data_IF_633568659343
#
_entry.id   IF_633568659343
#
_cell.length_a   1.000
_cell.length_b   1.000
_cell.length_c   1.000
_cell.angle_alpha   90.00
_cell.angle_beta   90.00
_cell.angle_gamma   90.00
#
_symmetry.space_group_name_H-M   'P 1'
#
loop_
_entity.id
_entity.type
_entity.pdbx_description
1 polymer ?
#
# COMPACT_ATOMS: atom_id res chain seq x y z
N UNK A 1 43.68 -24.05 19.54
CA UNK A 1 42.11 -24.58 18.77
C UNK A 1 41.55 -23.41 19.71
N UNK A 2 41.26 -22.33 20.00
CA UNK A 2 40.51 -20.80 20.97
C UNK A 2 40.77 -20.31 20.10
N UNK A 3 41.23 -19.73 18.78
CA UNK A 3 41.28 -18.65 18.00
C UNK A 3 40.12 -18.34 16.86
N UNK A 4 40.25 -19.97 16.57
CA UNK A 4 39.31 -20.50 15.62
C UNK A 4 38.06 -20.15 15.53
N UNK A 5 38.09 -20.71 16.69
CA UNK A 5 36.44 -20.66 17.43
C UNK A 5 36.49 -18.87 17.59
N UNK A 6 36.51 -17.94 18.12
CA UNK A 6 36.76 -16.90 18.64
C UNK A 6 36.17 -16.17 16.99
N UNK A 7 36.96 -16.43 16.05
CA UNK A 7 37.44 -15.35 14.50
C UNK A 7 35.79 -16.16 14.25
N UNK A 8 35.17 -17.51 14.31
CA UNK A 8 33.74 -18.04 14.03
C UNK A 8 32.44 -17.00 14.28
N UNK A 9 33.07 -17.38 16.16
CA UNK A 9 32.06 -16.48 16.37
C UNK A 9 31.55 -14.72 16.09
N UNK A 10 32.57 -14.22 16.19
CA UNK A 10 33.12 -12.56 15.67
C UNK A 10 32.03 -12.98 14.24
N UNK A 11 32.85 -13.59 13.19
CA UNK A 11 31.79 -13.89 12.01
C UNK A 11 30.32 -14.16 11.78
N UNK A 12 29.88 -14.65 12.65
CA UNK A 12 28.33 -15.46 13.03
C UNK A 12 27.68 -13.43 13.49
N UNK A 13 28.25 -13.08 14.35
CA UNK A 13 27.69 -11.71 15.08
C UNK A 13 27.56 -10.22 14.02
N UNK A 14 28.61 -10.69 12.79
CA UNK A 14 28.28 -8.94 11.62
C UNK A 14 27.54 -9.62 10.77
N UNK A 15 26.71 -10.64 10.78
CA UNK A 15 25.51 -11.68 9.65
C UNK A 15 24.53 -11.24 9.74
N UNK A 16 24.00 -11.27 11.46
CA UNK A 16 22.86 -10.59 11.40
C UNK A 16 22.28 -9.39 11.96
N UNK A 17 23.36 -7.98 11.04
CA UNK A 17 23.21 -7.12 10.91
C UNK A 17 22.24 -6.70 9.80
N UNK A 18 21.76 -7.67 8.83
CA UNK A 18 20.63 -7.32 7.80
C UNK A 18 19.48 -7.13 8.22
N UNK A 19 19.27 -5.63 8.86
CA UNK A 19 18.20 -5.52 9.49
C UNK A 19 16.90 -5.15 7.85
N UNK A 20 15.96 -5.93 8.01
CA UNK A 20 14.99 -5.51 7.04
C UNK A 20 14.11 -3.97 7.36
N UNK A 21 14.82 -2.81 7.79
CA UNK A 21 15.32 -2.16 7.80
C UNK A 21 14.65 -1.12 6.69
N UNK A 22 13.05 -0.64 6.84
CA UNK A 22 12.93 -0.08 5.93
C UNK A 22 13.23 1.30 5.22
N UNK A 23 14.02 1.05 4.04
CA UNK A 23 14.83 1.85 3.38
C UNK A 23 14.09 3.49 3.37
N UNK A 24 14.84 3.88 3.42
CA UNK A 24 14.03 5.72 3.12
C UNK A 24 13.18 5.91 1.76
N UNK A 25 13.82 5.25 0.89
CA UNK A 25 12.94 5.14 -0.66
C UNK A 25 11.52 4.20 -0.55
N UNK A 26 11.54 3.08 0.26
CA UNK A 26 10.65 2.93 1.22
C UNK A 26 9.31 3.97 1.50
N UNK A 27 10.06 4.48 2.67
CA UNK A 27 9.48 5.54 3.51
C UNK A 27 8.98 6.62 2.34
N UNK A 28 9.50 6.91 1.44
CA UNK A 28 9.05 8.23 0.48
C UNK A 28 8.00 7.74 -0.50
N UNK A 29 8.16 6.55 -0.56
CA UNK A 29 6.90 5.83 -1.43
C UNK A 29 5.93 6.13 -0.61
N UNK A 30 5.34 5.07 0.87
CA UNK A 30 4.60 5.17 1.74
C UNK A 30 4.04 6.55 1.74
N UNK A 31 4.95 7.63 1.96
CA UNK A 31 4.44 9.21 2.22
C UNK A 31 3.69 9.83 0.98
N UNK A 32 4.24 9.26 -0.46
CA UNK A 32 3.66 9.47 -1.56
C UNK A 32 2.26 8.80 -1.83
N UNK A 33 2.10 7.66 -1.06
CA UNK A 33 0.94 7.02 -1.58
C UNK A 33 -0.16 7.31 -0.42
N UNK A 34 0.02 7.90 0.85
CA UNK A 34 -0.90 8.66 1.91
C UNK A 34 -1.57 10.19 1.62
N UNK A 35 -0.67 10.54 1.03
CA UNK A 35 -0.98 12.12 0.29
C UNK A 35 -1.18 12.26 -1.09
N UNK A 36 -1.19 11.34 -1.98
CA UNK A 36 -2.19 11.42 -3.34
C UNK A 36 -3.02 11.17 -3.31
N UNK A 37 -4.11 10.65 -2.04
CA UNK A 37 -5.64 10.92 -2.37
C UNK A 37 -6.17 9.31 -2.77
N UNK A 38 -5.21 8.48 -2.35
CA UNK A 38 -5.50 7.12 -2.86
C UNK A 38 -6.13 6.11 -1.52
N UNK A 39 -5.76 6.45 -0.56
CA UNK A 39 -6.61 5.70 1.19
C UNK A 39 -7.97 4.96 0.86
N UNK A 40 -8.57 6.17 -0.12
CA UNK A 40 -9.85 6.05 0.45
C UNK A 40 -9.99 4.46 -0.81
N UNK A 41 -10.01 4.65 -1.67
CA UNK A 41 -9.60 3.40 -2.73
C UNK A 41 -9.01 2.00 -1.97
N UNK A 42 -8.48 2.59 -1.11
CA UNK A 42 -7.62 0.79 -0.23
C UNK A 42 -8.59 0.24 0.60
N UNK A 43 -9.50 1.57 1.33
CA UNK A 43 -10.42 1.06 2.54
C UNK A 43 -11.66 0.53 1.55
N UNK A 44 -12.17 0.96 0.52
CA UNK A 44 -13.08 0.48 0.01
C UNK A 44 -12.64 -0.72 -0.58
N UNK A 45 -11.75 -1.24 -1.20
CA UNK A 45 -10.53 -2.66 -1.28
C UNK A 45 -11.10 -3.58 -0.17
N UNK A 46 -10.63 -3.17 1.01
CA UNK A 46 -10.83 -4.06 2.15
C UNK A 46 -12.37 -4.33 2.62
N UNK A 47 -12.99 -3.27 2.42
CA UNK A 47 -14.72 -3.54 2.48
C UNK A 47 -15.48 -4.16 1.47
N UNK A 48 -14.96 -4.23 -0.06
CA UNK A 48 -15.40 -4.83 -1.01
C UNK A 48 -15.24 -6.69 -0.70
N UNK A 49 -14.19 -6.92 -0.70
CA UNK A 49 -13.51 -7.72 0.11
C UNK A 49 -14.57 -8.84 1.30
N UNK A 50 -14.03 -7.96 2.22
CA UNK A 50 -15.12 -8.51 3.97
C UNK A 50 -16.41 -8.23 3.28
N UNK A 51 -17.36 -7.67 2.83
CA UNK A 51 -18.49 -8.07 2.52
C UNK A 51 -18.95 -9.20 1.60
N UNK A 52 -18.09 -9.35 0.77
CA UNK A 52 -17.92 -10.63 -0.18
C UNK A 52 -17.88 -11.94 0.89
N UNK A 53 -16.88 -11.49 1.77
CA UNK A 53 -17.00 -12.85 2.43
C UNK A 53 -18.49 -12.86 3.95
N UNK A 54 -18.34 -11.87 4.07
CA UNK A 54 -20.12 -12.30 5.03
C UNK A 54 -21.10 -12.68 4.12
N UNK A 55 -21.24 -12.30 2.73
CA UNK A 55 -22.39 -12.74 1.25
C UNK A 55 -22.31 -14.62 1.86
N UNK A 56 -20.92 -14.79 1.84
CA UNK A 56 -20.95 -15.99 1.24
C UNK A 56 -21.07 -17.22 2.67
N UNK A 57 -21.23 -16.31 3.92
CA UNK A 57 -21.67 -17.06 5.45
C UNK A 57 -22.83 -16.55 5.58
N UNK A 58 -23.86 -15.80 5.46
CA UNK A 58 -24.82 -15.19 5.37
C UNK A 58 -25.88 -15.78 6.12
N UNK A 59 -25.65 -17.80 5.79
CA UNK A 59 -26.89 -18.75 6.63
C UNK A 59 -25.92 -19.42 7.71
N UNK A 60 -24.66 -18.85 8.05
CA UNK A 60 -23.77 -19.66 9.07
C UNK A 60 -23.80 -18.90 10.28
N UNK A 61 -24.97 -18.08 10.81
CA UNK A 61 -25.34 -17.12 12.00
C UNK A 61 -24.72 -17.00 12.64
N UNK A 62 -23.38 -16.04 11.78
CA UNK A 62 -21.90 -15.75 12.56
C UNK A 62 -22.41 -14.65 13.47
N UNK A 63 -22.18 -14.40 14.50
CA UNK A 63 -22.78 -13.42 15.99
C UNK A 63 -21.86 -12.09 15.37
N UNK A 64 -22.45 -10.73 15.29
CA UNK A 64 -21.96 -9.72 14.92
C UNK A 64 -20.25 -9.24 15.50
N UNK A 65 -20.42 -9.84 16.76
CA UNK A 65 -18.86 -9.71 17.56
C UNK A 65 -18.06 -10.54 17.03
N UNK A 66 -18.40 -11.45 16.97
CA UNK A 66 -16.83 -12.44 15.95
C UNK A 66 -17.08 -11.34 14.20
N UNK A 67 -17.73 -10.76 13.51
CA UNK A 67 -17.14 -10.10 12.47
C UNK A 67 -16.34 -8.75 12.91
N UNK A 68 -17.07 -8.02 13.93
CA UNK A 68 -16.30 -7.16 14.49
C UNK A 68 -14.70 -7.58 14.90
N UNK A 69 -14.41 -8.63 15.65
CA UNK A 69 -13.07 -8.90 15.80
C UNK A 69 -12.19 -9.54 14.23
N UNK A 70 -13.17 -9.86 13.90
CA UNK A 70 -12.33 -10.10 12.20
C UNK A 70 -11.86 -9.05 11.53
N UNK A 71 -12.64 -7.98 11.77
CA UNK A 71 -11.94 -6.70 11.05
C UNK A 71 -11.32 -5.54 11.97
N UNK A 72 -10.55 -6.45 13.29
CA UNK A 72 -9.82 -5.75 14.36
C UNK A 72 -8.60 -5.45 13.60
N UNK A 73 -7.89 -6.03 12.60
CA UNK A 73 -6.44 -5.79 11.76
C UNK A 73 -6.84 -4.88 10.54
N UNK A 74 -8.23 -4.44 10.05
CA UNK A 74 -8.18 -3.62 8.79
C UNK A 74 -7.05 -2.70 8.62
N UNK A 75 -6.87 -1.83 10.21
CA UNK A 75 -5.83 -1.20 9.48
C UNK A 75 -4.18 -1.25 9.06
N UNK A 76 -4.06 -2.34 9.58
CA UNK A 76 -3.04 -3.36 9.36
C UNK A 76 -2.75 -3.97 8.26
N UNK A 77 -3.79 -4.47 7.76
CA UNK A 77 -4.36 -5.02 6.49
C UNK A 77 -4.43 -3.89 5.34
N UNK A 78 -4.85 -2.86 5.48
CA UNK A 78 -4.68 -1.97 4.50
C UNK A 78 -2.85 -1.18 4.51
N UNK A 79 -2.16 -1.12 5.36
CA UNK A 79 -0.86 -0.48 5.56
C UNK A 79 0.37 -1.74 5.45
N UNK A 80 -0.22 -2.71 4.90
CA UNK A 80 0.29 -4.45 4.60
C UNK A 80 0.15 -3.71 2.94
N UNK A 81 -1.13 -3.43 2.31
CA UNK A 81 -0.90 -3.80 1.11
C UNK A 81 -0.62 -2.18 0.58
N UNK A 82 -0.64 -0.80 1.12
CA UNK A 82 0.57 0.54 0.81
C UNK A 82 1.67 0.15 0.72
N UNK A 83 2.58 -0.52 1.89
CA UNK A 83 3.94 -1.45 1.57
C UNK A 83 4.13 -2.14 0.45
N UNK A 84 3.27 -2.86 0.18
CA UNK A 84 3.78 -4.01 -0.85
C UNK A 84 3.36 -3.05 -1.99
N UNK A 85 2.10 -1.93 -1.91
CA UNK A 85 2.54 -1.06 -3.32
C UNK A 85 3.50 -0.27 -3.84
N UNK A 86 4.24 0.06 -2.66
CA UNK A 86 6.27 0.34 -3.12
C UNK A 86 6.97 -0.35 -3.81
N UNK A 87 6.60 -1.33 -3.83
CA UNK A 87 7.24 -2.27 -4.97
C UNK A 87 7.19 -2.08 -6.34
N UNK A 88 6.07 -1.80 -6.70
CA UNK A 88 5.36 -1.06 -8.08
C UNK A 88 5.65 0.26 -8.45
N UNK A 89 5.90 1.08 -7.02
CA UNK A 89 6.63 2.08 -7.97
C UNK A 89 8.13 2.53 -7.59
N UNK A 90 8.96 1.42 -6.92
CA UNK A 90 10.46 1.23 -7.46
C UNK A 90 10.49 0.96 -8.16
N UNK A 91 9.80 0.00 -8.73
CA UNK A 91 10.16 -0.55 -10.52
C UNK A 91 10.12 0.33 -11.34
N UNK A 92 9.26 1.16 -11.22
CA UNK A 92 8.76 2.45 -12.50
C UNK A 92 9.86 3.76 -12.13
N UNK A 93 10.19 3.71 -10.80
CA UNK A 93 10.36 5.61 -10.56
C UNK A 93 12.14 5.20 -9.62
N UNK A 94 12.12 6.38 -9.74
CA UNK A 94 13.78 6.35 -8.91
C UNK A 94 13.46 7.01 -7.38
N UNK A 95 14.14 6.95 -6.81
CA UNK A 95 13.77 7.82 -5.41
C UNK A 95 13.60 9.38 -5.49
N UNK A 96 15.06 9.79 -6.47
CA UNK A 96 14.58 11.58 -6.55
C UNK A 96 13.02 11.84 -7.22
N UNK A 97 12.97 11.21 -8.04
CA UNK A 97 11.39 11.40 -8.95
C UNK A 97 10.23 10.83 -7.77
N UNK A 98 10.72 10.31 -6.64
CA UNK A 98 9.53 10.26 -6.11
C UNK A 98 9.34 11.34 -4.57
N UNK A 99 10.54 12.09 -4.93
CA UNK A 99 10.57 12.99 -3.48
C UNK A 99 10.09 14.34 -4.91
N UNK A 100 10.07 14.51 -5.70
CA UNK A 100 9.45 15.45 -6.99
C UNK A 100 7.85 15.15 -6.76
N UNK A 101 7.57 14.00 -7.15
CA UNK A 101 6.01 13.62 -6.75
C UNK A 101 5.40 13.74 -5.42
N UNK A 102 6.72 13.79 -4.39
CA UNK A 102 5.99 14.08 -2.97
C UNK A 102 5.90 15.70 -2.67
N UNK A 103 6.92 16.64 -3.05
CA UNK A 103 6.88 18.11 -3.31
C UNK A 103 5.58 18.76 -4.07
N UNK A 104 5.38 18.09 -5.31
CA UNK A 104 3.95 18.51 -5.92
C UNK A 104 2.60 18.26 -5.58
N UNK A 105 2.72 16.71 -5.13
CA UNK A 105 1.65 16.41 -4.04
C UNK A 105 1.20 17.40 -3.20
N UNK A 106 1.89 17.57 -2.41
CA UNK A 106 1.95 18.49 -0.84
C UNK A 106 1.43 19.67 -1.10
N UNK A 107 1.71 19.93 -2.37
CA UNK A 107 0.94 21.69 -2.63
C UNK A 107 -0.73 21.88 -2.38
N UNK A 108 -1.07 22.67 -2.15
CA UNK A 108 -2.24 23.00 -1.97
C UNK A 108 -3.12 22.91 -3.22
N UNK A 109 -2.35 23.66 -4.49
CA UNK A 109 -3.04 23.24 -5.87
C UNK A 109 -3.65 21.74 -6.03
N UNK A 110 -2.01 20.83 -5.75
CA UNK A 110 -2.48 19.27 -6.08
C UNK A 110 -3.48 18.95 -5.14
N UNK A 111 -3.12 18.78 -3.78
CA UNK A 111 -4.60 18.50 -2.82
C UNK A 111 -5.85 19.09 -3.57
N UNK A 112 -6.15 20.70 -4.09
CA UNK A 112 -7.11 20.70 -4.07
C UNK A 112 -7.54 19.69 -5.45
N UNK A 113 -6.87 19.59 -6.78
CA UNK A 113 -7.39 18.92 -7.76
C UNK A 113 -7.38 17.46 -7.63
N UNK A 114 -7.08 16.66 -6.89
CA UNK A 114 -6.17 15.47 -6.88
C UNK A 114 -7.04 14.82 -5.53
N UNK A 115 -7.49 15.34 -4.99
CA UNK A 115 -7.87 14.61 -3.15
C UNK A 115 -8.93 15.34 -3.53
N UNK A 116 -9.26 16.77 -3.20
CA UNK A 116 -10.24 17.40 -2.59
C UNK A 116 -11.62 17.65 -3.55
N UNK A 117 -10.86 17.79 -5.56
CA UNK A 117 -11.64 17.74 -6.55
C UNK A 117 -12.40 19.16 -6.31
N UNK A 118 -11.68 20.10 -6.11
CA UNK A 118 -11.93 21.45 -5.85
C UNK A 118 -12.00 22.44 -7.16
N UNK A 119 -12.74 23.79 -7.67
CA UNK A 119 -11.97 24.52 -8.39
C UNK A 119 -10.56 24.97 -7.97
N UNK A 120 -9.96 25.59 -9.05
CA UNK A 120 -8.70 25.83 -8.84
C UNK A 120 -8.73 27.33 -9.05
N UNK A 121 -7.65 28.66 -8.44
CA UNK A 121 -7.58 29.62 -8.51
C UNK A 121 -6.26 29.39 -9.75
N UNK A 122 -6.19 30.73 -10.44
CA UNK A 122 -5.65 30.77 -11.50
C UNK A 122 -4.34 30.65 -11.30
N UNK A 123 -3.24 31.17 -10.38
CA UNK A 123 -2.25 30.54 -10.05
C UNK A 123 -1.95 29.34 -9.38
N UNK A 124 -3.15 28.59 -8.75
CA UNK A 124 -3.33 26.85 -8.83
C UNK A 124 -3.42 26.40 -10.30
N UNK A 125 -3.92 26.63 -11.16
CA UNK A 125 -3.87 25.99 -11.88
C UNK A 125 -2.50 25.94 -12.65
N UNK A 126 -2.20 27.14 -12.79
CA UNK A 126 -0.29 27.48 -13.55
C UNK A 126 0.68 26.48 -12.78
N UNK A 127 0.42 26.38 -11.64
CA UNK A 127 1.44 25.50 -10.42
C UNK A 127 1.09 23.62 -11.62
N UNK A 128 -0.27 23.18 -11.37
CA UNK A 128 -0.41 21.91 -12.36
C UNK A 128 0.36 21.92 -13.82
N UNK A 129 -0.63 22.87 -14.46
CA UNK A 129 -0.15 23.31 -15.70
C UNK A 129 1.65 22.98 -16.11
N UNK A 130 2.89 23.75 -14.80
CA UNK A 130 3.81 24.09 -14.99
C UNK A 130 4.10 22.46 -14.91
N UNK A 131 3.94 21.49 -13.85
CA UNK A 131 4.06 20.47 -13.85
C UNK A 131 4.06 19.20 -14.74
N UNK A 132 2.57 19.35 -15.20
CA UNK A 132 2.69 18.73 -16.61
C UNK A 132 3.74 18.70 -17.83
N UNK A 133 4.52 19.97 -17.52
CA UNK A 133 5.47 19.85 -18.86
C UNK A 133 6.72 19.23 -18.17
N UNK A 134 6.73 18.91 -17.30
CA UNK A 134 8.27 18.19 -16.36
C UNK A 134 8.46 17.12 -17.09
N UNK A 135 9.97 16.70 -17.26
CA UNK A 135 10.16 15.03 -18.18
C UNK A 135 9.74 13.92 -16.80
N UNK A 136 9.24 14.75 -15.62
CA UNK A 136 8.87 13.63 -14.46
C UNK A 136 7.62 13.13 -15.13
N UNK A 137 6.79 14.27 -15.04
CA UNK A 137 5.07 13.75 -15.90
C UNK A 137 4.45 13.39 -16.76
N UNK A 138 6.00 13.55 -17.50
CA UNK A 138 5.54 12.81 -19.25
C UNK A 138 6.03 10.95 -18.64
N UNK A 139 6.97 10.64 -17.99
CA UNK A 139 7.40 9.79 -16.91
C UNK A 139 5.94 8.86 -16.82
N UNK A 140 5.66 9.89 -15.76
CA UNK A 140 4.63 9.19 -15.25
C UNK A 140 3.39 8.58 -16.11
N UNK A 141 2.54 9.65 -17.36
CA UNK A 141 2.16 9.37 -18.16
C UNK A 141 2.47 8.27 -19.04
N UNK A 142 3.69 8.07 -19.23
CA UNK A 142 4.41 6.54 -20.08
C UNK A 142 4.30 5.56 -19.29
N UNK A 143 4.88 5.62 -18.23
CA UNK A 143 3.78 4.44 -17.32
C UNK A 143 3.07 4.27 -16.41
N UNK A 144 2.08 5.11 -16.78
CA UNK A 144 1.18 4.85 -15.83
C UNK A 144 0.05 3.09 -15.84
N UNK A 145 -0.02 3.21 -17.39
CA UNK A 145 -0.57 1.59 -17.63
C UNK A 145 0.25 0.42 -16.80
N UNK A 146 1.19 0.51 -17.13
CA UNK A 146 2.16 -0.71 -15.85
C UNK A 146 2.22 -0.72 -14.52
N UNK A 147 2.82 0.28 -13.86
CA UNK A 147 2.19 0.68 -12.76
C UNK A 147 0.81 0.54 -12.61
N UNK A 148 -0.22 0.82 -12.93
CA UNK A 148 -1.72 0.49 -12.90
C UNK A 148 -1.80 -1.20 -13.04
N UNK A 149 -0.99 -1.40 -13.74
CA UNK A 149 -1.33 -3.40 -13.52
C UNK A 149 -0.37 -4.23 -12.71
N UNK A 150 0.85 -3.50 -12.09
CA UNK A 150 1.63 -3.87 -11.37
C UNK A 150 0.82 -3.71 -9.87
N UNK A 151 0.43 -2.85 -9.57
CA UNK A 151 -0.68 -2.09 -8.45
C UNK A 151 -1.60 -3.59 -8.29
N UNK A 152 -2.68 -3.62 -9.59
CA UNK A 152 -3.95 -4.80 -9.56
C UNK A 152 -3.60 -5.77 -8.81
N UNK A 153 -2.14 -6.44 -9.71
CA UNK A 153 -1.44 -7.55 -9.63
C UNK A 153 -1.44 -7.87 -7.69
N UNK A 154 -0.59 -6.67 -7.54
CA UNK A 154 -0.45 -6.59 -5.78
C UNK A 154 -1.80 -6.49 -4.80
N UNK A 155 -2.69 -5.74 -5.60
CA UNK A 155 -4.01 -5.91 -4.69
C UNK A 155 -4.85 -7.16 -4.56
N UNK A 156 -5.07 -7.30 -6.09
CA UNK A 156 -5.65 -9.04 -6.20
C UNK A 156 -4.68 -10.49 -5.47
N UNK A 157 -3.60 -10.34 -5.25
CA UNK A 157 -2.99 -11.07 -4.57
C UNK A 157 -3.08 -11.00 -2.58
N UNK A 158 -2.79 -9.35 -2.44
CA UNK A 158 -3.66 -9.04 -0.89
C UNK A 158 -4.91 -9.57 -0.74
N UNK A 159 -6.00 -9.06 -1.56
CA UNK A 159 -7.26 -9.25 -1.30
C UNK A 159 -7.44 -11.26 -1.42
N UNK A 160 -7.28 -11.67 -2.22
CA UNK A 160 -6.91 -12.98 -1.94
C UNK A 160 -6.83 -13.87 -0.58
N UNK A 161 -5.42 -13.47 -0.05
CA UNK A 161 -4.83 -13.96 0.67
C UNK A 161 -5.35 -13.51 1.94
N UNK A 162 -5.96 -12.70 2.16
CA UNK A 162 -6.44 -12.09 3.72
C UNK A 162 -7.55 -12.66 3.29
N UNK A 163 -8.64 -12.72 2.15
CA UNK A 163 -9.70 -13.44 2.13
C UNK A 163 -9.81 -15.07 2.93
N UNK A 164 -8.52 -15.63 2.56
CA UNK A 164 -8.34 -16.66 2.56
C UNK A 164 -7.72 -16.99 3.93
N UNK A 165 -7.53 -15.96 4.68
CA UNK A 165 -7.40 -15.49 6.14
C UNK A 165 -8.45 -15.86 7.21
N UNK A 166 -9.63 -15.03 6.36
CA UNK A 166 -10.51 -14.57 7.18
C UNK A 166 -11.41 -15.76 6.82
N UNK A 167 -11.65 -16.55 5.99
CA UNK A 167 -12.23 -17.60 5.73
C UNK A 167 -11.98 -18.63 6.51
N UNK A 168 -10.50 -18.90 6.70
CA UNK A 168 -9.87 -19.98 7.47
C UNK A 168 -10.21 -19.76 8.95
N UNK A 169 -10.18 -18.48 9.72
CA UNK A 169 -10.75 -18.32 10.74
C UNK A 169 -12.34 -18.40 11.17
N UNK A 170 -13.17 -18.18 10.17
CA UNK A 170 -14.76 -18.99 9.90
C UNK A 170 -14.78 -20.25 10.44
N UNK A 171 -14.13 -21.30 9.55
CA UNK A 171 -14.23 -22.26 9.38
C UNK A 171 -13.35 -22.90 10.34
N UNK A 172 -12.38 -22.53 11.40
CA UNK A 172 -11.69 -22.96 12.31
C UNK A 172 -12.85 -22.67 13.35
N UNK A 173 -13.50 -21.72 13.43
CA UNK A 173 -14.80 -20.97 14.57
C UNK A 173 -15.95 -22.41 14.56
N UNK A 174 -16.42 -22.48 13.41
CA UNK A 174 -17.22 -24.21 13.24
C UNK A 174 -18.10 -23.17 11.99
N UNK A 175 -18.04 -22.19 11.53
CA UNK A 175 -18.91 -21.77 10.47
C UNK A 175 -18.80 -22.45 9.25
N UNK A 176 -19.57 -22.86 8.60
CA UNK A 176 -19.22 -23.07 6.92
C UNK A 176 -20.10 -22.24 5.84
N UNK A 177 -19.32 -22.07 5.09
CA UNK A 177 -19.96 -20.96 4.03
C UNK A 177 -21.49 -21.71 3.10
N UNK A 178 -22.16 -21.37 2.35
CA UNK A 178 -22.79 -21.60 1.60
C UNK A 178 -21.93 -22.13 -0.07
#
# INVERSE_FOLDING_TARGET
MKIHSLFLTLFCVICFSANAQVDTFQKDIVELLNNNGTNLQREESYDTMFNSLQQQFSTANVPDAFWEQLQEDKSEAIQALVTFSTFAYRKHFTQQEIQQMIAFYGTEAAQKRFVQKVPLSEKEAEIITQFFQTDLWIKLEARQQLLSKDLLEIRKHWSRDLFAKKMSALVKAGYVPQ
#
